data_IF_851471700034
#
_entry.id   IF_851471700034
#
_cell.length_a   1.000
_cell.length_b   1.000
_cell.length_c   1.000
_cell.angle_alpha   90.00
_cell.angle_beta   90.00
_cell.angle_gamma   90.00
#
_symmetry.space_group_name_H-M   'P 1'
#
loop_
_entity.id
_entity.type
_entity.pdbx_description
1 polymer ?
#
# COMPACT_ATOMS: atom_id res chain seq x y z
N UNK A 1 6.11 -12.19 -4.67
CA UNK A 1 6.52 -12.02 -3.51
C UNK A 1 5.96 -11.33 -2.55
N UNK A 2 6.33 -11.85 -0.85
CA UNK A 2 5.38 -11.34 -0.03
C UNK A 2 5.27 -9.69 0.33
N UNK A 3 4.10 -9.14 0.46
CA UNK A 3 4.20 -7.74 0.63
C UNK A 3 4.88 -7.43 1.64
N UNK A 4 4.86 -7.74 2.57
CA UNK A 4 6.11 -7.05 3.76
C UNK A 4 7.24 -6.74 3.19
N UNK A 5 7.59 -8.05 2.79
CA UNK A 5 8.93 -8.10 2.57
C UNK A 5 9.25 -6.86 0.98
N UNK A 6 8.12 -7.29 0.12
CA UNK A 6 7.92 -5.79 -1.05
C UNK A 6 8.39 -4.37 -0.85
N UNK A 7 7.40 -3.95 0.56
CA UNK A 7 7.36 -2.94 0.92
C UNK A 7 8.49 -2.31 1.60
N UNK A 8 9.64 -3.12 2.25
CA UNK A 8 10.74 -3.06 2.42
C UNK A 8 11.71 -2.95 1.42
N UNK A 9 11.72 -3.58 0.48
CA UNK A 9 12.67 -3.82 -0.87
C UNK A 9 12.76 -2.04 -1.46
N UNK A 10 11.16 -1.75 -1.58
CA UNK A 10 10.91 -0.96 -2.53
C UNK A 10 11.08 0.20 -1.84
N UNK A 11 11.81 0.48 -0.54
CA UNK A 11 11.59 1.80 0.07
C UNK A 11 10.64 2.25 0.46
N UNK A 12 9.37 1.82 -0.03
CA UNK A 12 8.64 2.41 0.64
C UNK A 12 8.31 2.41 2.21
N UNK A 13 8.47 1.62 2.89
CA UNK A 13 8.78 1.19 4.24
C UNK A 13 10.47 1.23 4.60
N UNK A 14 10.90 1.75 5.51
CA UNK A 14 12.12 1.49 6.03
C UNK A 14 12.57 0.07 6.74
N UNK A 15 11.02 -0.74 7.20
CA UNK A 15 11.46 -1.84 7.87
C UNK A 15 10.34 -2.55 7.62
N UNK A 16 11.00 -3.95 7.60
CA UNK A 16 10.13 -5.22 7.54
C UNK A 16 8.96 -5.28 8.49
N UNK A 17 9.07 -5.65 9.99
CA UNK A 17 8.57 -5.47 11.04
C UNK A 17 7.61 -4.45 10.92
N UNK A 18 7.93 -3.13 10.90
CA UNK A 18 6.88 -1.69 10.38
C UNK A 18 6.09 -1.87 9.72
N UNK A 19 6.39 -2.44 8.28
CA UNK A 19 5.52 -3.00 7.31
C UNK A 19 4.46 -3.72 7.35
N UNK A 20 4.92 -4.60 8.41
CA UNK A 20 3.79 -5.90 8.83
C UNK A 20 2.46 -5.52 9.59
N UNK A 21 3.27 -4.80 10.52
CA UNK A 21 2.61 -3.72 11.34
C UNK A 21 1.13 -2.96 11.02
N UNK A 22 2.07 -2.37 9.92
CA UNK A 22 1.40 -1.03 8.86
C UNK A 22 0.19 -2.40 8.34
N UNK A 23 0.17 -2.89 7.80
CA UNK A 23 -0.85 -4.45 6.98
C UNK A 23 -1.77 -4.68 8.27
N UNK A 24 -1.16 -5.22 8.97
CA UNK A 24 -2.26 -5.72 10.40
C UNK A 24 -2.92 -4.59 11.02
N UNK A 25 -2.61 -3.16 11.07
CA UNK A 25 -3.39 -2.58 11.17
C UNK A 25 -4.32 -2.18 10.50
N UNK A 26 -4.54 -2.50 8.84
CA UNK A 26 -4.85 -2.11 7.85
C UNK A 26 -4.45 -0.78 7.40
N UNK A 27 -3.29 -0.18 7.39
CA UNK A 27 -3.13 0.62 6.90
C UNK A 27 -2.13 0.58 5.60
N UNK A 28 -2.36 -0.39 4.90
CA UNK A 28 -1.91 -0.37 3.92
C UNK A 28 -2.89 -1.77 3.07
N UNK A 29 -2.93 -1.42 2.09
CA UNK A 29 -4.10 -1.91 1.01
C UNK A 29 -3.29 -2.34 -0.41
N UNK A 30 -3.92 -3.58 -0.72
CA UNK A 30 -3.43 -3.85 -2.48
C UNK A 30 -4.66 -4.21 -3.30
N UNK A 31 -4.69 -3.69 -4.43
CA UNK A 31 -5.47 -3.41 -5.11
C UNK A 31 -6.87 -2.44 -4.66
N UNK A 32 -6.81 -2.07 -3.41
CA UNK A 32 -8.00 -1.53 -2.94
C UNK A 32 -8.48 -2.21 -2.04
N UNK A 33 -7.98 -3.62 -1.66
CA UNK A 33 -7.86 -4.30 -0.21
C UNK A 33 -7.01 -4.56 0.72
N UNK A 34 -7.73 -4.72 1.98
CA UNK A 34 -7.31 -5.34 2.99
C UNK A 34 -6.74 -6.83 2.71
N UNK A 35 -5.14 -6.58 2.63
CA UNK A 35 -4.54 -7.90 2.82
C UNK A 35 -3.78 -8.50 4.17
N UNK A 36 -3.44 -9.79 4.23
CA UNK A 36 -2.48 -10.23 5.44
C UNK A 36 -1.06 -10.25 4.67
N UNK A 37 0.14 -9.71 5.75
CA UNK A 37 1.14 -9.63 5.40
C UNK A 37 2.02 -10.05 4.54
N UNK A 38 1.64 -11.81 4.38
CA UNK A 38 1.94 -12.49 3.50
C UNK A 38 1.18 -12.84 2.53
N UNK A 39 0.46 -12.00 1.90
CA UNK A 39 -0.15 -11.81 0.97
C UNK A 39 1.12 -11.59 -0.45
N UNK A 40 0.89 -12.20 -1.65
CA UNK A 40 1.76 -12.05 -2.77
C UNK A 40 1.63 -10.66 -3.55
N UNK A 41 2.62 -9.99 -4.22
CA UNK A 41 2.45 -8.70 -4.95
C UNK A 41 2.83 -9.74 -5.86
N UNK A 42 2.55 -8.65 -7.28
CA UNK A 42 2.44 -9.15 -8.72
C UNK A 42 2.63 -7.55 -9.27
N UNK A 43 3.47 -7.45 -10.44
CA UNK A 43 3.73 -6.70 -11.33
C UNK A 43 2.72 -5.93 -11.89
N UNK A 44 2.41 -4.69 -11.70
CA UNK A 44 1.33 -3.42 -12.30
C UNK A 44 0.32 -3.87 -10.83
N UNK A 45 0.19 -4.13 -9.77
CA UNK A 45 -0.44 -4.25 -8.77
C UNK A 45 -0.41 -2.75 -8.27
N UNK A 46 -1.41 -2.70 -7.62
CA UNK A 46 -1.39 -0.97 -6.97
C UNK A 46 -1.37 -1.53 -5.19
N UNK A 47 -0.72 -0.58 -4.69
CA UNK A 47 -0.06 -0.96 -3.03
C UNK A 47 -0.57 0.68 -2.85
N UNK A 48 -1.62 0.95 -1.94
CA UNK A 48 -1.79 1.90 -1.35
C UNK A 48 -1.33 2.28 0.28
N UNK A 49 -0.46 2.88 0.50
CA UNK A 49 -0.03 3.01 1.88
C UNK A 49 -0.27 4.39 2.68
N UNK A 50 -1.16 4.20 3.84
CA UNK A 50 -1.69 5.26 4.44
C UNK A 50 -0.89 5.57 5.24
N UNK A 51 0.31 6.91 5.45
CA UNK A 51 0.84 7.05 6.19
C UNK A 51 0.27 8.25 7.45
N UNK A 52 0.33 8.62 8.72
CA UNK A 52 -0.35 10.12 9.43
C UNK A 52 -1.28 10.80 8.90
N UNK A 53 -0.45 11.53 7.83
CA UNK A 53 -0.55 12.59 7.20
C UNK A 53 -0.58 12.60 5.79
N UNK A 54 -0.63 11.67 5.05
CA UNK A 54 -0.58 11.31 3.53
C UNK A 54 -1.08 9.94 3.18
N UNK A 55 -1.92 9.97 2.11
CA UNK A 55 -1.69 8.36 1.61
C UNK A 55 -0.84 8.53 0.36
N UNK A 56 -0.65 7.56 0.05
CA UNK A 56 0.85 7.13 -1.46
C UNK A 56 -0.08 6.17 -1.86
N UNK A 57 -0.16 5.80 -3.23
CA UNK A 57 -0.34 4.66 -4.24
C UNK A 57 0.24 4.73 -4.63
N UNK A 58 1.33 3.28 -5.06
CA UNK A 58 2.42 2.87 -5.94
C UNK A 58 2.31 1.75 -6.14
N UNK A 59 2.61 1.88 -8.02
CA UNK A 59 2.07 1.07 -8.56
C UNK A 59 3.29 -0.04 -9.03
N UNK A 60 3.40 -1.17 -8.71
CA UNK A 60 4.25 -2.18 -8.80
C UNK A 60 5.51 -2.45 -10.28
N UNK A 61 5.94 -2.02 -10.62
CA UNK A 61 7.31 -2.30 -11.75
C UNK A 61 7.33 -3.57 -11.69
N UNK A 62 8.24 -3.73 -10.75
CA UNK A 62 8.71 -5.53 -10.47
C UNK A 62 8.57 -6.09 -9.06
N UNK A 63 8.09 -7.03 -9.30
CA UNK A 63 7.69 -8.58 -7.84
C UNK A 63 8.93 -9.63 -8.09
N UNK A 64 10.19 -9.49 -8.98
CA UNK A 64 11.31 -9.82 -8.36
C UNK A 64 12.31 -9.17 -7.70
N UNK A 65 12.52 -10.30 -6.56
CA UNK A 65 13.46 -9.83 -5.51
C UNK A 65 14.96 -9.69 -5.73
N UNK A 66 15.54 -10.39 -6.73
CA UNK A 66 16.40 -10.32 -7.52
C UNK A 66 17.04 -8.92 -7.84
N UNK A 67 16.16 -8.66 -9.15
CA UNK A 67 15.72 -6.96 -9.62
C UNK A 67 15.93 -6.21 -8.68
N UNK A 68 14.90 -6.19 -7.66
CA UNK A 68 15.15 -5.15 -6.66
C UNK A 68 16.39 -4.74 -5.88
N UNK A 69 17.24 -6.19 -5.26
CA UNK A 69 18.42 -6.05 -4.82
C UNK A 69 19.55 -5.53 -5.53
N UNK A 70 18.97 -5.53 -6.65
CA UNK A 70 20.23 -4.97 -7.90
C UNK A 70 20.06 -3.28 -8.43
N UNK A 71 18.61 -3.01 -7.34
CA UNK A 71 18.97 -1.35 -7.37
C UNK A 71 17.23 -0.96 -8.66
N UNK A 72 17.29 -2.56 -9.18
CA UNK A 72 15.66 -1.91 -10.38
C UNK A 72 14.57 -0.93 -10.06
N UNK A 73 14.04 -0.40 -10.26
CA UNK A 73 12.50 0.58 -9.95
C UNK A 73 11.56 -0.66 -9.63
N UNK A 74 11.07 -0.76 -8.55
CA UNK A 74 10.57 -1.16 -7.61
C UNK A 74 8.89 -1.25 -8.03
N UNK A 75 8.91 0.70 -7.67
CA UNK A 75 7.41 1.13 -7.98
C UNK A 75 7.52 2.30 -8.27
N UNK A 76 6.25 2.76 -8.96
CA UNK A 76 6.09 4.23 -9.42
C UNK A 76 5.03 4.69 -8.44
N UNK A 77 5.24 6.18 -7.87
CA UNK A 77 4.17 6.90 -7.20
C UNK A 77 2.77 7.08 -8.12
N UNK A 78 1.82 7.00 -8.34
CA UNK A 78 0.78 7.52 -9.47
C UNK A 78 0.08 8.27 -8.32
N UNK A 79 -0.29 8.20 -6.98
CA UNK A 79 -1.11 9.18 -6.46
C UNK A 79 -0.45 9.31 -5.00
N UNK A 80 -0.23 10.81 -4.55
CA UNK A 80 0.05 10.93 -3.70
C UNK A 80 -1.05 12.16 -3.15
N UNK A 81 -2.01 12.05 -1.78
CA UNK A 81 -2.42 13.01 -1.63
C UNK A 81 -2.56 13.07 0.14
N UNK A 82 -3.16 14.52 1.01
CA UNK A 82 -2.74 14.75 1.87
C UNK A 82 -3.84 14.09 2.99
N UNK A 83 -3.93 13.24 4.02
CA UNK A 83 -4.29 13.21 5.21
C UNK A 83 -4.72 13.75 5.95
N UNK A 84 -5.94 13.60 6.74
CA UNK A 84 -6.36 14.15 8.00
C UNK A 84 -6.05 13.26 9.29
N UNK A 85 -5.01 13.27 10.35
CA UNK A 85 -5.13 11.72 11.20
C UNK A 85 -6.34 11.46 11.67
N UNK A 86 -6.85 12.59 11.93
CA UNK A 86 -8.16 12.10 12.67
C UNK A 86 -9.22 11.48 11.83
N UNK A 87 -9.31 11.43 10.98
CA UNK A 87 -10.04 10.85 9.86
C UNK A 87 -9.71 9.38 9.73
N UNK A 88 -10.62 8.32 9.38
CA UNK A 88 -10.03 6.98 8.51
C UNK A 88 -9.05 7.51 7.18
N UNK A 89 -8.35 7.14 6.69
CA UNK A 89 -7.53 7.16 5.37
C UNK A 89 -8.77 6.70 4.51
N UNK A 90 -9.01 6.05 4.69
CA UNK A 90 -10.41 5.74 3.97
C UNK A 90 -11.77 5.59 3.54
N UNK A 91 -11.84 6.43 4.47
CA UNK A 91 -13.64 7.09 4.64
C UNK A 91 -13.69 7.04 3.15
N UNK A 92 -13.22 7.99 2.59
CA UNK A 92 -13.66 8.98 1.14
C UNK A 92 -14.29 8.11 0.34
N UNK A 93 -13.27 6.79 0.05
CA UNK A 93 -14.19 5.46 -0.81
C UNK A 93 -15.57 4.95 -0.13
N UNK A 94 -15.99 4.90 1.29
CA UNK A 94 -17.14 4.18 1.61
C UNK A 94 -18.39 5.21 1.06
N UNK A 95 -17.91 6.39 1.02
CA UNK A 95 -19.07 7.49 0.82
C UNK A 95 -20.25 7.22 -0.48
N UNK A 96 -19.36 6.21 -1.48
CA UNK A 96 -20.13 5.92 -3.10
C UNK A 96 -21.11 4.43 -2.96
N UNK A 97 -21.28 4.25 -1.71
CA UNK A 97 -22.04 3.04 -1.49
C UNK A 97 -23.64 3.54 -0.53
N UNK A 98 -23.49 4.40 0.01
CA UNK A 98 -24.66 5.17 0.64
C UNK A 98 -25.54 6.34 -0.48
N UNK A 99 -26.16 5.45 -1.95
CA UNK A 99 -26.92 5.44 -2.30
C UNK A 99 -28.36 5.43 -2.16
N UNK A 100 -28.94 4.69 -1.30
CA UNK A 100 -29.69 3.68 -1.50
C UNK A 100 -30.49 3.39 -0.08
N UNK A 101 -30.86 4.98 0.72
CA UNK A 101 -31.85 4.81 1.87
C UNK A 101 -33.35 5.63 0.91
N UNK A 102 -33.87 5.04 -0.09
CA UNK A 102 -35.51 5.38 0.65
C UNK A 102 -36.32 3.79 -0.11
#
# INVERSE_FOLDING_TARGET
MRLDKYLKLSCLVKRRSVAAEMIDAGAVRLNGRPVKPASDVSDGDIVSVAFPFRLVEARVISSDERALRRGEPAAEIVAERRLDPEKNPWDDQAESLQGGHK
#
